data_IF_512815397131
#
_entry.id   IF_512815397131
#
_cell.length_a   1.000
_cell.length_b   1.000
_cell.length_c   1.000
_cell.angle_alpha   90.00
_cell.angle_beta   90.00
_cell.angle_gamma   90.00
#
_symmetry.space_group_name_H-M   'P 1'
#
loop_
_entity.id
_entity.type
_entity.pdbx_description
1 polymer ?
#
# COMPACT_ATOMS: atom_id res chain seq x y z
N UNK A 1 -10.36 -18.93 6.38
CA UNK A 1 -10.77 -18.52 6.11
C UNK A 1 -12.03 -19.37 6.07
N UNK A 2 -13.00 -19.42 6.52
CA UNK A 2 -14.61 -20.09 6.03
C UNK A 2 -14.34 -19.76 5.13
N UNK A 3 -14.63 -21.09 3.84
CA UNK A 3 -14.80 -20.89 2.45
C UNK A 3 -16.33 -20.62 2.23
N UNK A 4 -15.93 -19.28 1.51
CA UNK A 4 -17.23 -18.94 1.14
C UNK A 4 -17.99 -19.26 0.54
N UNK A 5 -19.49 -18.91 0.54
CA UNK A 5 -20.39 -19.68 -0.06
C UNK A 5 -20.65 -19.22 -1.70
N UNK A 6 -20.28 -19.77 -2.12
CA UNK A 6 -20.44 -19.76 -3.78
C UNK A 6 -21.43 -18.32 -4.12
N UNK A 7 -21.13 -17.35 -4.88
CA UNK A 7 -22.45 -16.95 -5.16
C UNK A 7 -23.19 -17.35 -6.14
N UNK A 8 -24.74 -16.96 -5.66
CA UNK A 8 -25.07 -17.65 -7.22
C UNK A 8 -24.89 -17.35 -9.09
N UNK A 9 -25.46 -17.70 -9.31
CA UNK A 9 -25.24 -17.39 -10.75
C UNK A 9 -25.66 -15.63 -11.69
N UNK A 10 -26.42 -15.61 -10.71
CA UNK A 10 -27.14 -14.05 -10.60
C UNK A 10 -26.02 -12.91 -10.07
N UNK A 11 -25.68 -13.52 -9.01
CA UNK A 11 -24.71 -12.50 -8.53
C UNK A 11 -23.39 -12.39 -9.06
N UNK A 12 -23.08 -13.36 -9.56
CA UNK A 12 -22.03 -13.52 -10.20
C UNK A 12 -21.93 -12.51 -12.07
N UNK A 13 -23.24 -12.51 -12.46
CA UNK A 13 -23.38 -11.92 -13.61
C UNK A 13 -23.41 -10.49 -13.27
N UNK A 14 -23.83 -10.15 -12.02
CA UNK A 14 -24.01 -8.68 -12.01
C UNK A 14 -22.55 -8.44 -11.40
N UNK A 15 -21.74 -8.78 -10.61
CA UNK A 15 -20.55 -8.84 -10.53
C UNK A 15 -19.65 -8.88 -12.10
N UNK A 16 -19.34 -9.45 -12.60
CA UNK A 16 -19.16 -9.55 -13.61
C UNK A 16 -19.17 -8.29 -15.04
N UNK A 17 -20.63 -7.55 -15.00
CA UNK A 17 -20.83 -6.81 -15.35
C UNK A 17 -20.34 -5.73 -15.13
N UNK A 18 -19.67 -5.20 -13.73
CA UNK A 18 -18.88 -4.38 -13.49
C UNK A 18 -17.45 -4.41 -13.67
N UNK A 19 -17.04 -5.71 -14.09
CA UNK A 19 -15.53 -5.83 -14.45
C UNK A 19 -15.24 -5.39 -15.79
N UNK A 20 -14.40 -4.86 -15.91
CA UNK A 20 -13.88 -4.36 -17.67
C UNK A 20 -12.41 -4.39 -17.75
N UNK A 21 -12.13 -4.90 -19.16
CA UNK A 21 -10.74 -5.28 -19.42
C UNK A 21 -10.25 -4.10 -20.58
N UNK A 22 -9.60 -3.45 -20.34
CA UNK A 22 -8.51 -2.87 -21.25
C UNK A 22 -7.05 -3.12 -21.43
N UNK A 23 -7.16 -3.32 -22.52
CA UNK A 23 -5.74 -3.37 -22.95
C UNK A 23 -5.12 -2.22 -23.26
N UNK A 24 -3.68 -2.14 -22.38
CA UNK A 24 -2.84 -1.21 -22.88
C UNK A 24 -1.70 -1.64 -22.77
N UNK A 25 -0.42 -0.65 -23.32
CA UNK A 25 0.92 -0.94 -23.42
C UNK A 25 1.10 0.24 -22.54
N UNK A 26 1.93 -0.05 -21.49
CA UNK A 26 2.33 0.71 -20.96
C UNK A 26 3.74 2.15 -21.06
N UNK A 27 4.17 1.56 -22.40
CA UNK A 27 5.68 1.98 -22.86
C UNK A 27 4.68 3.47 -23.81
N UNK A 28 3.48 3.49 -24.34
CA UNK A 28 2.81 4.03 -25.32
C UNK A 28 1.84 5.60 -24.64
N UNK A 29 2.18 6.62 -24.70
CA UNK A 29 1.51 7.52 -24.07
C UNK A 29 0.13 7.48 -24.82
N UNK A 30 -0.10 7.73 -25.77
CA UNK A 30 -1.64 7.50 -26.27
C UNK A 30 -2.55 6.74 -25.64
N UNK A 31 -1.68 5.23 -24.69
CA UNK A 31 -2.79 4.23 -24.41
C UNK A 31 -3.59 5.07 -23.01
N UNK A 32 -2.41 6.38 -22.45
CA UNK A 32 -3.08 6.67 -21.10
C UNK A 32 -3.85 7.53 -21.11
N UNK A 33 -3.57 8.25 -22.44
CA UNK A 33 -4.94 9.22 -23.01
C UNK A 33 -6.53 8.11 -23.17
N UNK A 34 -6.11 6.91 -24.22
CA UNK A 34 -7.17 6.54 -24.24
C UNK A 34 -7.87 5.98 -22.59
N UNK A 35 -7.04 5.63 -21.62
CA UNK A 35 -7.76 5.57 -20.39
C UNK A 35 -8.64 6.62 -19.66
N UNK A 36 -7.90 7.95 -19.75
CA UNK A 36 -8.34 9.20 -19.44
C UNK A 36 -9.59 9.28 -19.83
N UNK A 37 -10.04 9.49 -21.46
CA UNK A 37 -11.49 9.36 -21.95
C UNK A 37 -12.18 7.99 -21.48
N UNK A 38 -11.83 7.09 -20.88
CA UNK A 38 -12.09 5.97 -20.84
C UNK A 38 -13.21 6.18 -19.30
N UNK A 39 -12.17 6.58 -18.45
CA UNK A 39 -12.51 6.91 -17.12
C UNK A 39 -13.44 8.19 -17.06
N UNK A 40 -13.10 9.36 -17.65
CA UNK A 40 -14.00 10.31 -17.53
C UNK A 40 -15.23 10.01 -18.27
N UNK A 41 -15.75 9.37 -18.98
CA UNK A 41 -16.60 9.04 -19.82
C UNK A 41 -17.80 7.88 -18.65
N UNK A 42 -17.37 7.61 -17.62
CA UNK A 42 -17.48 7.40 -16.39
C UNK A 42 -18.52 7.93 -15.12
N UNK A 43 -17.46 9.31 -15.24
CA UNK A 43 -17.81 10.48 -14.32
C UNK A 43 -18.17 10.24 -12.80
N UNK A 44 -17.09 9.36 -12.35
CA UNK A 44 -16.91 8.42 -11.43
C UNK A 44 -16.12 9.90 -10.08
N UNK A 45 -17.06 9.31 -9.09
CA UNK A 45 -16.84 10.80 -7.87
C UNK A 45 -14.89 10.02 -7.42
N UNK A 46 -14.44 9.30 -7.61
CA UNK A 46 -13.38 9.08 -7.04
C UNK A 46 -12.70 7.91 -8.26
N UNK A 47 -11.18 7.64 -8.21
CA UNK A 47 -10.88 6.98 -9.05
C UNK A 47 -9.97 6.60 -8.49
N UNK A 48 -9.48 5.31 -8.47
CA UNK A 48 -8.68 4.41 -7.79
C UNK A 48 -7.45 3.61 -8.97
N UNK A 49 -6.33 4.42 -8.95
CA UNK A 49 -5.35 3.71 -9.67
C UNK A 49 -4.34 2.76 -9.15
N UNK A 50 -4.58 1.85 -9.12
CA UNK A 50 -4.12 0.56 -8.38
C UNK A 50 -2.99 -0.13 -9.05
N UNK A 51 -1.32 0.05 -8.80
CA UNK A 51 -0.43 -0.14 -9.72
C UNK A 51 0.20 -1.97 -9.24
N UNK A 52 -0.22 -2.58 -9.94
CA UNK A 52 -0.28 -3.93 -9.43
C UNK A 52 1.10 -4.31 -10.76
N UNK A 53 2.33 -3.60 -10.62
CA UNK A 53 2.30 -3.56 -12.07
C UNK A 53 4.06 -3.63 -11.39
N UNK A 54 5.65 -4.03 -12.05
CA UNK A 54 6.73 -4.05 -11.44
C UNK A 54 7.05 -2.50 -11.01
N UNK A 55 7.88 -2.60 -9.70
CA UNK A 55 8.33 -1.46 -9.28
C UNK A 55 8.96 -0.08 -10.43
N UNK A 56 10.23 -1.14 -11.20
CA UNK A 56 10.85 -0.21 -12.17
C UNK A 56 9.78 0.57 -13.21
N UNK A 57 8.39 -0.10 -13.33
CA UNK A 57 7.75 0.78 -14.09
C UNK A 57 6.94 1.94 -13.80
N UNK A 58 6.80 2.15 -11.77
CA UNK A 58 5.87 3.10 -11.30
C UNK A 58 6.45 4.86 -11.60
N UNK A 59 7.56 4.68 -11.76
CA UNK A 59 7.86 6.16 -12.47
C UNK A 59 7.76 6.84 -13.89
N UNK A 60 7.48 5.87 -15.01
CA UNK A 60 7.29 6.11 -15.98
C UNK A 60 5.27 6.19 -16.14
N UNK A 61 5.00 5.17 -15.48
CA UNK A 61 3.45 5.17 -15.16
C UNK A 61 2.90 6.57 -14.51
N UNK A 62 3.65 6.82 -13.15
CA UNK A 62 3.40 8.15 -12.78
C UNK A 62 3.71 9.45 -13.30
N UNK A 63 4.36 9.78 -14.11
CA UNK A 63 4.48 10.66 -15.49
C UNK A 63 3.64 10.65 -16.45
N UNK A 64 3.40 9.49 -17.13
CA UNK A 64 2.47 9.71 -18.00
C UNK A 64 0.82 9.62 -17.79
N UNK A 65 0.48 9.45 -16.73
CA UNK A 65 -0.62 9.36 -15.81
C UNK A 65 -0.59 11.16 -15.49
N UNK A 66 0.22 11.96 -14.79
CA UNK A 66 0.29 13.31 -14.98
C UNK A 66 0.24 14.01 -16.03
N UNK A 67 1.01 13.11 -16.91
CA UNK A 67 1.08 14.08 -18.15
C UNK A 67 -0.38 14.66 -19.24
N UNK A 68 -1.12 13.38 -18.32
CA UNK A 68 -2.96 13.16 -19.57
C UNK A 68 -3.93 13.80 -18.57
N UNK A 69 -3.36 14.38 -17.07
CA UNK A 69 -4.08 15.05 -16.32
C UNK A 69 -5.01 13.71 -15.18
N UNK A 70 -4.61 12.82 -15.17
CA UNK A 70 -4.69 11.55 -14.36
C UNK A 70 -4.19 11.89 -13.16
N UNK A 71 -4.28 13.10 -12.56
CA UNK A 71 -3.47 13.52 -11.31
C UNK A 71 -4.11 13.99 -10.53
N UNK A 72 -5.66 14.86 -11.07
CA UNK A 72 -7.05 15.73 -10.26
C UNK A 72 -7.50 15.24 -9.14
N UNK A 73 -7.99 16.17 -7.94
CA UNK A 73 -8.30 15.78 -6.74
C UNK A 73 -9.14 14.50 -6.75
N UNK A 74 -9.80 13.78 -7.65
CA UNK A 74 -10.64 12.75 -7.57
C UNK A 74 -9.64 11.47 -7.96
N UNK A 75 -8.42 11.37 -8.15
CA UNK A 75 -7.46 10.75 -8.40
C UNK A 75 -7.12 9.99 -7.38
N UNK A 76 -6.81 8.70 -6.87
CA UNK A 76 -5.66 7.94 -6.06
C UNK A 76 -4.79 7.21 -6.39
N UNK A 77 -3.71 7.26 -6.00
CA UNK A 77 -2.59 5.85 -6.75
C UNK A 77 -2.15 5.07 -5.36
N UNK A 78 -2.35 4.23 -5.68
CA UNK A 78 -2.22 2.81 -4.59
C UNK A 78 -1.06 2.27 -5.51
N UNK A 79 0.63 1.99 -4.71
CA UNK A 79 1.48 1.50 -5.04
C UNK A 79 1.80 0.41 -3.96
N UNK A 80 2.38 -0.65 -4.99
CA UNK A 80 2.39 -1.89 -4.14
C UNK A 80 4.17 -2.62 -3.70
N UNK A 81 4.00 -2.99 -2.84
CA UNK A 81 5.93 -3.31 -2.50
C UNK A 81 6.45 -4.36 -3.86
N UNK A 82 8.09 -4.37 -3.72
CA UNK A 82 8.61 -3.40 -3.12
C UNK A 82 8.86 -1.94 -3.79
N UNK A 83 8.96 -0.85 -2.80
CA UNK A 83 8.88 0.45 -3.44
C UNK A 83 10.53 0.84 -3.49
N UNK A 84 11.25 0.15 -4.34
CA UNK A 84 12.18 0.45 -4.68
C UNK A 84 13.26 -0.95 -4.37
N UNK A 85 14.50 -1.38 -4.56
CA UNK A 85 15.08 -2.19 -4.11
C UNK A 85 16.22 -2.03 -3.04
N UNK A 86 16.82 -0.51 -2.97
CA UNK A 86 17.60 -0.04 -2.17
C UNK A 86 16.77 1.45 -1.58
N UNK A 87 17.79 2.23 -0.78
CA UNK A 87 17.47 3.78 -0.10
C UNK A 87 17.03 4.49 -1.57
N UNK A 88 17.94 4.50 -2.29
CA UNK A 88 18.52 5.72 -3.64
C UNK A 88 17.17 5.43 -4.78
N UNK A 89 16.92 4.37 -4.73
CA UNK A 89 15.67 3.67 -5.78
C UNK A 89 14.32 3.98 -4.75
N UNK A 90 13.82 3.46 -3.70
CA UNK A 90 13.07 4.06 -3.04
C UNK A 90 12.64 6.09 -2.98
N UNK A 91 13.51 6.51 -2.65
CA UNK A 91 13.71 8.13 -2.63
C UNK A 91 13.53 8.32 -4.05
N UNK A 92 13.98 7.81 -5.55
CA UNK A 92 13.59 8.13 -6.54
C UNK A 92 11.90 8.09 -6.88
N UNK A 93 11.42 6.98 -6.30
CA UNK A 93 10.25 6.49 -6.48
C UNK A 93 9.35 7.56 -6.35
N UNK A 94 9.48 8.05 -4.92
CA UNK A 94 8.32 8.81 -3.77
C UNK A 94 9.00 10.04 -4.62
N UNK A 95 10.12 10.44 -4.90
CA UNK A 95 10.21 11.92 -5.50
C UNK A 95 9.07 11.89 -6.72
N UNK A 96 9.02 10.92 -7.59
CA UNK A 96 8.35 11.16 -8.71
C UNK A 96 7.01 10.89 -8.57
N UNK A 97 6.83 10.44 -7.48
CA UNK A 97 4.99 10.13 -6.86
C UNK A 97 4.69 11.63 -6.73
N UNK A 98 5.69 12.07 -5.76
CA UNK A 98 5.09 13.68 -5.06
C UNK A 98 5.23 14.42 -6.15
N UNK A 99 5.79 14.90 -7.05
CA UNK A 99 6.19 15.14 -8.40
C UNK A 99 4.69 15.41 -8.99
N UNK A 100 3.88 14.12 -9.20
CA UNK A 100 2.88 13.65 -9.67
C UNK A 100 1.54 14.06 -8.90
N UNK A 101 1.25 13.60 -7.66
CA UNK A 101 0.28 13.51 -7.02
C UNK A 101 1.08 14.18 -6.01
N UNK A 102 -0.22 14.94 -5.07
CA UNK A 102 -0.34 15.05 -3.03
C UNK A 102 -0.13 13.75 -2.68
N UNK A 103 0.45 14.33 -1.65
CA UNK A 103 0.53 13.15 -0.19
C UNK A 103 -0.68 12.27 -0.17
N UNK A 104 -1.76 13.15 0.17
CA UNK A 104 -2.92 12.30 0.57
C UNK A 104 -3.34 11.91 -0.88
N UNK A 105 -3.12 11.60 -2.43
CA UNK A 105 -3.94 11.00 -3.21
C UNK A 105 -2.44 9.45 -3.40
N UNK A 106 -1.79 9.89 -2.75
CA UNK A 106 -0.51 8.48 -3.07
C UNK A 106 -0.26 7.31 -1.98
N UNK A 107 -0.84 6.66 -1.71
CA UNK A 107 -1.11 5.68 -0.96
C UNK A 107 -0.07 3.78 -0.95
N UNK A 108 0.79 3.71 -0.14
CA UNK A 108 1.95 2.92 -0.18
C UNK A 108 0.93 1.70 0.41
N UNK A 109 0.74 0.26 0.21
CA UNK A 109 0.16 -0.83 0.77
C UNK A 109 1.18 -1.75 1.59
N UNK A 110 1.21 -1.86 2.34
CA UNK A 110 2.04 -3.16 3.21
C UNK A 110 0.78 -4.22 3.77
N UNK A 111 0.38 -5.30 3.11
CA UNK A 111 -0.58 -6.20 3.48
C UNK A 111 -0.67 -6.60 5.07
N UNK A 112 0.24 -6.29 5.30
CA UNK A 112 0.59 -6.89 7.27
C UNK A 112 -0.28 -5.75 8.17
N UNK A 113 0.03 -4.39 7.47
CA UNK A 113 -1.13 -3.63 8.10
C UNK A 113 -2.08 -3.54 8.19
N UNK A 114 -2.77 -4.45 7.26
CA UNK A 114 -4.35 -4.86 7.29
C UNK A 114 -4.52 -6.02 7.84
N UNK A 115 -3.84 -6.72 8.48
CA UNK A 115 -3.98 -8.00 9.05
C UNK A 115 -5.23 -7.55 10.33
N UNK A 116 -5.89 -8.38 10.85
CA UNK A 116 -7.12 -8.01 12.01
C UNK A 116 -5.99 -8.00 13.14
N UNK A 117 -5.32 -9.22 13.33
CA UNK A 117 -4.27 -9.06 14.40
C UNK A 117 -3.82 -7.50 14.39
N UNK A 118 -3.28 -7.25 13.33
CA UNK A 118 -2.32 -5.54 13.77
C UNK A 118 -3.41 -4.90 14.19
N UNK A 119 -3.89 -4.49 13.36
CA UNK A 119 -5.37 -3.24 13.41
C UNK A 119 -5.46 -3.55 14.78
N UNK A 120 -5.89 -4.90 15.71
CA UNK A 120 -6.51 -5.25 16.84
C UNK A 120 -5.34 -4.48 17.77
N UNK A 121 -3.92 -4.80 17.48
CA UNK A 121 -2.50 -4.21 18.13
C UNK A 121 -2.49 -2.09 18.28
N UNK A 122 -3.11 -1.97 17.18
CA UNK A 122 -3.43 -0.45 17.19
C UNK A 122 -4.49 -0.04 18.31
N UNK A 123 -5.92 -0.82 17.90
CA UNK A 123 -7.11 -0.39 19.04
C UNK A 123 -6.20 -0.58 20.61
N UNK A 124 -5.94 -1.70 20.58
CA UNK A 124 -5.61 -2.14 21.84
C UNK A 124 -4.40 -1.50 23.00
N UNK A 125 -3.09 -0.60 21.51
CA UNK A 125 -2.87 0.16 22.16
C UNK A 125 -2.97 1.80 22.73
N UNK A 126 -3.68 2.26 21.45
CA UNK A 126 -4.07 3.64 21.27
C UNK A 126 -5.24 3.98 21.48
N UNK A 127 -6.03 3.04 21.69
CA UNK A 127 -7.72 3.02 21.66
C UNK A 127 -8.13 2.90 23.33
N UNK A 128 -7.37 2.37 24.39
CA UNK A 128 -7.76 1.50 25.61
C UNK A 128 -6.89 1.96 26.34
N UNK A 129 -7.51 2.93 27.15
CA UNK A 129 -6.91 3.61 28.41
C UNK A 129 -6.25 2.48 29.41
N UNK A 130 -6.92 1.31 29.57
CA UNK A 130 -6.13 0.38 30.56
C UNK A 130 -4.63 -0.44 30.23
N UNK A 131 -4.60 -0.07 29.01
CA UNK A 131 -3.09 -0.66 28.19
C UNK A 131 -2.08 0.32 28.34
N UNK A 132 -2.89 1.69 27.74
CA UNK A 132 -1.72 2.58 27.29
C UNK A 132 -0.74 3.07 28.93
N UNK A 133 -1.14 3.21 29.87
CA UNK A 133 -0.08 3.21 31.04
C UNK A 133 1.00 2.01 31.63
N UNK A 134 0.77 1.08 31.04
CA UNK A 134 0.94 -0.51 31.26
C UNK A 134 2.30 -0.47 29.54
N UNK A 135 2.25 0.31 28.84
CA UNK A 135 3.26 0.28 27.31
C UNK A 135 4.29 1.00 27.63
N UNK A 136 5.31 0.83 28.57
CA UNK A 136 6.79 1.09 28.94
C UNK A 136 7.30 -0.22 29.57
N UNK A 137 8.38 0.24 29.83
CA UNK A 137 9.95 -0.25 30.11
C UNK A 137 9.42 -1.23 31.77
N UNK A 138 8.79 -0.32 32.14
CA UNK A 138 8.68 -0.89 34.29
C UNK A 138 7.71 -1.79 33.62
N UNK A 139 7.05 -2.03 32.81
CA UNK A 139 6.09 -3.01 32.59
C UNK A 139 5.83 -4.29 31.55
N UNK A 140 6.89 -4.06 30.44
CA UNK A 140 7.08 -4.89 29.61
C UNK A 140 8.65 -5.25 29.48
N UNK A 141 8.69 -6.82 30.10
CA UNK A 141 10.12 -7.04 30.28
C UNK A 141 10.72 -7.54 28.38
N UNK A 142 9.57 -8.04 27.47
CA UNK A 142 10.55 -8.32 26.35
C UNK A 142 8.96 -7.92 25.13
N UNK A 143 9.57 -8.10 24.25
CA UNK A 143 8.34 -8.13 23.09
C UNK A 143 9.10 -9.16 22.10
N UNK A 144 8.59 -9.79 21.43
CA UNK A 144 8.80 -11.14 20.32
C UNK A 144 7.55 -11.01 19.35
N UNK A 145 8.49 -10.71 18.33
CA UNK A 145 8.09 -10.38 16.78
C UNK A 145 7.76 -11.81 16.17
N UNK A 146 6.78 -12.88 15.49
CA UNK A 146 6.90 -13.75 15.13
C UNK A 146 6.45 -13.64 13.55
N UNK A 147 6.97 -13.91 12.28
CA UNK A 147 6.30 -14.15 11.52
C UNK A 147 6.42 -15.43 10.68
N UNK A 148 5.68 -16.25 10.67
CA UNK A 148 5.30 -16.89 10.39
C UNK A 148 4.29 -17.48 9.06
N UNK A 149 4.67 -18.38 8.13
CA UNK A 149 3.75 -18.59 6.78
C UNK A 149 3.53 -19.97 6.36
N UNK A 150 2.81 -20.09 6.32
CA UNK A 150 2.64 -21.92 5.62
C UNK A 150 3.05 -21.88 4.11
N UNK A 151 2.27 -21.00 3.52
CA UNK A 151 3.26 -20.83 2.09
C UNK A 151 4.62 -21.00 1.68
N UNK A 152 5.11 -21.88 1.33
CA UNK A 152 6.46 -21.93 0.41
C UNK A 152 6.72 -20.57 -0.27
N UNK A 153 7.71 -20.47 -1.03
CA UNK A 153 8.40 -19.35 -2.22
C UNK A 153 7.35 -20.03 -3.32
N UNK A 154 7.64 -21.30 -3.96
CA UNK A 154 6.64 -21.56 -4.79
C UNK A 154 7.33 -20.97 -5.94
N UNK A 155 6.48 -20.72 -7.00
CA UNK A 155 7.27 -20.13 -8.26
C UNK A 155 7.50 -18.79 -8.68
N UNK A 156 7.62 -18.26 -7.02
CA UNK A 156 8.71 -17.06 -6.94
C UNK A 156 9.79 -17.22 -6.61
N UNK A 157 11.00 -18.42 -6.97
CA UNK A 157 11.86 -18.51 -6.42
C UNK A 157 13.00 -17.32 -7.00
N UNK A 158 13.18 -17.11 -8.11
CA UNK A 158 14.26 -16.17 -8.60
C UNK A 158 13.65 -14.94 -7.85
N UNK A 159 12.64 -14.77 -7.98
CA UNK A 159 12.28 -12.76 -6.81
C UNK A 159 13.01 -12.86 -5.55
N UNK A 160 12.88 -14.29 -4.89
CA UNK A 160 13.33 -14.78 -3.53
C UNK A 160 14.68 -14.52 -3.64
N UNK A 161 15.62 -15.15 -4.29
CA UNK A 161 16.79 -15.17 -4.79
C UNK A 161 17.18 -13.76 -4.95
N UNK A 162 17.12 -12.89 -5.46
CA UNK A 162 17.09 -11.47 -5.58
C UNK A 162 16.85 -10.39 -4.55
N UNK A 163 15.77 -11.37 -3.44
CA UNK A 163 15.60 -9.84 -2.30
C UNK A 163 16.09 -10.77 -1.17
N UNK A 164 15.67 -11.96 -0.76
CA UNK A 164 15.37 -12.51 0.48
C UNK A 164 15.04 -12.15 1.26
N UNK A 165 14.68 -13.13 2.70
CA UNK A 165 13.49 -12.51 3.56
C UNK A 165 13.98 -11.54 4.48
N UNK A 166 15.57 -11.08 4.41
CA UNK A 166 15.82 -9.42 4.91
C UNK A 166 14.85 -8.47 4.51
N UNK A 167 14.64 -8.27 3.17
CA UNK A 167 14.67 -7.61 2.55
C UNK A 167 12.70 -7.51 2.69
N UNK A 168 12.21 -8.75 2.44
CA UNK A 168 11.31 -9.48 2.15
C UNK A 168 10.26 -8.97 3.36
N UNK A 169 10.71 -9.45 4.11
CA UNK A 169 9.80 -9.57 5.64
C UNK A 169 10.60 -8.81 7.03
N UNK A 170 11.48 -9.08 6.83
CA UNK A 170 12.17 -8.31 7.87
C UNK A 170 12.01 -6.55 8.01
N UNK A 171 12.68 -6.19 7.11
CA UNK A 171 12.51 -4.63 6.85
C UNK A 171 11.02 -3.85 6.51
N UNK A 172 10.80 -4.66 5.63
CA UNK A 172 8.87 -4.18 5.67
C UNK A 172 8.13 -4.56 6.53
N UNK A 173 7.44 -6.10 6.85
CA UNK A 173 6.59 -6.44 8.13
C UNK A 173 7.19 -5.95 9.18
N UNK A 174 8.54 -6.69 9.79
CA UNK A 174 8.52 -6.88 10.83
C UNK A 174 9.03 -5.58 11.71
N UNK A 175 9.64 -4.63 11.18
CA UNK A 175 9.69 -3.24 11.02
C UNK A 175 8.63 -2.42 11.31
N UNK A 176 7.73 -2.49 10.35
CA UNK A 176 6.64 -2.04 10.55
C UNK A 176 5.80 -2.18 12.08
N UNK A 177 5.89 -3.23 12.12
CA UNK A 177 5.38 -4.21 13.71
C UNK A 177 5.98 -3.34 14.94
N UNK A 178 7.34 -3.57 14.84
CA UNK A 178 8.19 -2.65 15.57
C UNK A 178 8.26 -1.25 16.36
N UNK A 179 7.69 -0.35 14.18
CA UNK A 179 7.21 0.86 15.14
C UNK A 179 6.49 0.70 15.26
N UNK A 180 5.15 0.29 15.03
CA UNK A 180 3.84 0.34 15.62
C UNK A 180 4.04 -0.17 17.09
N UNK A 181 4.94 -1.33 18.19
CA UNK A 181 4.76 -1.40 19.30
C UNK A 181 5.57 -0.64 19.84
N UNK A 182 6.96 0.02 19.07
CA UNK A 182 7.65 0.60 19.83
C UNK A 182 7.94 2.01 20.34
N UNK A 183 7.01 2.83 18.86
CA UNK A 183 6.81 4.43 19.16
C UNK A 183 5.85 4.72 20.32
N UNK A 184 5.80 6.05 21.02
CA UNK A 184 5.08 6.71 21.94
C UNK A 184 3.64 7.10 21.47
N UNK A 185 2.74 7.65 22.42
CA UNK A 185 1.65 7.42 21.70
C UNK A 185 1.27 9.37 21.70
N UNK A 186 2.32 10.13 22.46
CA UNK A 186 2.00 11.19 22.41
C UNK A 186 3.31 12.26 21.25
N UNK A 187 4.31 11.51 21.14
CA UNK A 187 5.18 11.88 20.30
C UNK A 187 4.55 11.97 18.63
N UNK A 188 3.81 11.39 18.40
CA UNK A 188 3.47 10.83 16.82
C UNK A 188 2.57 11.83 16.67
N UNK A 189 1.32 12.55 17.75
CA UNK A 189 0.79 13.56 17.62
C UNK A 189 1.18 14.49 16.94
N UNK A 190 2.02 14.87 17.58
CA UNK A 190 3.12 16.48 17.91
C UNK A 190 3.74 16.66 16.48
N UNK A 191 4.76 15.57 15.89
CA UNK A 191 5.37 15.28 15.04
C UNK A 191 4.20 15.16 13.46
N UNK A 192 3.46 14.62 13.72
CA UNK A 192 2.45 15.42 12.25
C UNK A 192 1.75 16.27 12.26
N UNK A 193 1.58 16.75 12.94
CA UNK A 193 0.66 18.32 13.34
C UNK A 193 1.74 19.31 12.62
N UNK A 194 3.49 19.00 13.37
CA UNK A 194 3.96 19.98 12.46
C UNK A 194 4.71 19.53 11.40
N UNK A 195 4.32 18.41 10.96
CA UNK A 195 4.64 18.29 9.42
C UNK A 195 4.00 18.73 8.10
N UNK A 196 2.22 18.72 8.84
CA UNK A 196 1.48 19.54 8.01
C UNK A 196 1.37 21.53 7.58
N UNK A 197 2.36 21.81 8.32
CA UNK A 197 2.85 23.36 8.71
C UNK A 197 4.15 24.05 7.78
N UNK A 198 4.42 22.98 7.14
CA UNK A 198 5.77 23.05 5.97
C UNK A 198 5.92 23.61 4.44
#
# INVERSE_FOLDING_TARGET
MEAGKRPSDEEFERFAALVHYKRMDLSQPEHYQGLKDWLDARNADTVVLYLATSPHLFTGICQQLGAVGLNHDKVRVVLEKPLGHDLASAQEINRTVRSVFHERQAFRIDHYLGKPSVQNLMALRFGNALFEPLWRRESIANIQITLAEQLGVGTRGAFYDGTGALRDMIQNHALQLLTMIAMRSEEHTSELQSRETI
#
